data_IF_262584212789
#
_entry.id   IF_262584212789
#
_cell.length_a   1.000
_cell.length_b   1.000
_cell.length_c   1.000
_cell.angle_alpha   90.00
_cell.angle_beta   90.00
_cell.angle_gamma   90.00
#
_symmetry.space_group_name_H-M   'P 1'
#
loop_
_entity.id
_entity.type
_entity.pdbx_description
1 polymer ?
#
# COMPACT_ATOMS: atom_id res chain seq x y z
N UNK A 1 54.07 8.28 -25.06
CA UNK A 1 52.94 8.04 -25.98
C UNK A 1 51.52 6.63 -25.62
N UNK A 2 52.53 5.35 -25.52
CA UNK A 2 51.78 4.09 -25.29
C UNK A 2 51.73 3.57 -24.33
N UNK A 3 52.38 4.14 -23.23
CA UNK A 3 52.37 4.26 -21.47
C UNK A 3 51.10 5.17 -20.99
N UNK A 4 50.60 6.17 -21.59
CA UNK A 4 50.09 7.27 -21.14
C UNK A 4 48.85 7.11 -21.92
N UNK A 5 48.49 6.56 -23.05
CA UNK A 5 47.37 6.19 -23.25
C UNK A 5 47.03 4.87 -22.67
N UNK A 6 47.49 3.76 -22.01
CA UNK A 6 47.47 2.64 -21.54
C UNK A 6 46.67 3.42 -19.93
N UNK A 7 47.05 4.50 -19.32
CA UNK A 7 46.34 5.04 -18.24
C UNK A 7 45.67 5.63 -18.22
N UNK A 8 44.80 6.47 -19.32
CA UNK A 8 44.28 6.75 -19.73
C UNK A 8 42.78 6.25 -19.79
N UNK A 9 42.98 5.02 -20.68
CA UNK A 9 41.98 3.54 -20.68
C UNK A 9 41.38 2.93 -19.45
N UNK A 10 42.29 2.89 -18.43
CA UNK A 10 42.50 2.43 -16.80
C UNK A 10 41.89 3.74 -15.95
N UNK A 11 41.60 4.86 -16.22
CA UNK A 11 40.46 5.47 -15.74
C UNK A 11 39.37 5.61 -16.24
N UNK A 12 39.24 5.25 -17.27
CA UNK A 12 38.12 5.28 -18.22
C UNK A 12 37.03 4.51 -17.99
N UNK A 13 37.63 3.17 -17.32
CA UNK A 13 36.89 2.21 -17.13
C UNK A 13 36.43 2.12 -15.78
N UNK A 14 36.28 2.90 -15.13
CA UNK A 14 36.01 3.19 -13.58
C UNK A 14 34.76 3.71 -13.61
N UNK A 15 34.06 3.50 -14.51
CA UNK A 15 32.86 4.50 -14.46
C UNK A 15 31.78 3.07 -13.97
N UNK A 16 31.89 3.37 -12.61
CA UNK A 16 30.40 2.17 -12.44
C UNK A 16 29.32 2.84 -12.96
N UNK A 17 28.74 1.67 -13.57
CA UNK A 17 27.21 1.62 -14.27
C UNK A 17 26.34 1.77 -12.70
N UNK A 18 26.05 3.05 -12.08
CA UNK A 18 25.16 3.59 -11.26
C UNK A 18 23.56 2.68 -11.97
N UNK A 19 23.73 1.96 -11.47
CA UNK A 19 22.23 0.59 -11.60
C UNK A 19 21.37 1.95 -11.20
N UNK A 20 20.36 2.15 -12.06
CA UNK A 20 19.50 3.23 -12.14
C UNK A 20 18.01 2.99 -11.06
N UNK A 21 18.76 3.57 -10.07
CA UNK A 21 17.53 2.84 -8.64
C UNK A 21 16.53 3.88 -9.16
N UNK A 22 15.77 3.47 -9.72
CA UNK A 22 14.26 3.76 -9.57
C UNK A 22 13.81 3.36 -8.25
N UNK A 23 13.85 4.49 -7.55
CA UNK A 23 13.26 5.11 -6.31
C UNK A 23 12.08 5.75 -6.43
N UNK A 24 10.52 4.80 -6.64
CA UNK A 24 9.52 4.96 -7.08
C UNK A 24 8.95 5.87 -5.60
N UNK A 25 9.21 7.37 -6.09
CA UNK A 25 9.20 8.51 -4.98
C UNK A 25 7.82 8.82 -5.11
N UNK A 26 6.85 8.32 -4.29
CA UNK A 26 5.63 8.24 -4.19
C UNK A 26 5.40 9.97 -3.28
N UNK A 27 4.70 10.72 -4.17
CA UNK A 27 4.56 12.28 -3.90
C UNK A 27 3.59 11.76 -2.32
N UNK A 28 4.34 12.79 -1.82
CA UNK A 28 4.20 12.75 0.14
C UNK A 28 2.81 13.03 0.47
N UNK A 29 2.38 13.91 0.01
CA UNK A 29 1.02 14.07 0.01
C UNK A 29 0.02 13.37 -0.67
N UNK A 30 0.07 12.80 -1.79
CA UNK A 30 -0.77 11.24 -1.86
C UNK A 30 -0.51 9.88 -0.86
N UNK A 31 0.34 9.56 -0.64
CA UNK A 31 1.04 8.98 0.39
C UNK A 31 0.23 8.88 1.23
N UNK A 32 0.45 10.29 2.39
CA UNK A 32 -0.15 10.65 3.88
C UNK A 32 -1.67 10.32 3.28
N UNK A 33 -1.94 10.79 2.21
CA UNK A 33 -3.72 10.96 1.97
C UNK A 33 -3.88 9.23 2.24
N UNK A 34 -3.03 8.28 1.52
CA UNK A 34 -3.49 6.89 1.43
C UNK A 34 -3.46 6.49 3.27
N UNK A 35 -2.31 6.98 3.49
CA UNK A 35 -2.11 6.71 5.26
C UNK A 35 -3.07 6.80 6.10
N UNK A 36 -3.77 7.81 6.06
CA UNK A 36 -4.47 8.76 7.03
C UNK A 36 -6.12 7.51 6.21
N UNK A 37 -6.11 7.75 5.26
CA UNK A 37 -7.12 6.79 4.82
C UNK A 37 -7.76 5.69 5.47
N UNK A 38 -6.33 4.81 5.41
CA UNK A 38 -5.82 3.32 5.20
C UNK A 38 -5.80 2.76 6.93
N UNK A 39 -4.88 3.79 7.52
CA UNK A 39 -4.88 3.48 9.04
C UNK A 39 -5.62 4.03 9.67
N UNK A 40 -5.49 5.77 9.77
CA UNK A 40 -5.77 6.89 10.46
C UNK A 40 -4.84 7.37 10.84
N UNK A 41 -3.46 6.61 10.58
CA UNK A 41 -2.17 6.91 10.91
C UNK A 41 -1.60 8.10 9.45
N UNK A 42 -1.04 9.44 9.80
CA UNK A 42 -0.51 10.27 8.88
C UNK A 42 -0.90 11.98 9.18
N UNK A 43 -0.64 13.15 8.24
CA UNK A 43 -1.05 14.28 7.99
C UNK A 43 -1.42 14.92 7.58
N UNK A 44 -2.40 15.13 7.29
CA UNK A 44 -3.59 15.76 6.04
C UNK A 44 -2.80 17.33 5.88
N UNK A 45 -1.71 17.10 4.52
CA UNK A 45 -0.97 17.94 3.57
C UNK A 45 -1.68 18.22 2.31
N UNK A 46 -1.67 19.87 2.43
CA UNK A 46 -1.70 20.93 3.08
C UNK A 46 -2.39 20.89 4.62
N UNK A 47 -1.73 21.21 5.44
CA UNK A 47 -2.57 20.98 6.87
C UNK A 47 -3.65 22.31 7.05
N UNK A 48 -3.88 23.37 6.61
CA UNK A 48 -4.51 24.73 6.32
C UNK A 48 -5.59 24.04 5.10
N UNK A 49 -5.62 23.99 4.34
CA UNK A 49 -6.55 23.44 3.35
C UNK A 49 -7.64 22.69 4.50
N UNK A 50 -7.62 21.51 4.97
CA UNK A 50 -8.39 20.72 5.82
C UNK A 50 -8.81 21.12 6.97
N UNK A 51 -8.35 22.26 7.29
CA UNK A 51 -8.62 23.33 8.87
C UNK A 51 -9.79 23.81 8.13
N UNK A 52 -8.75 24.74 7.32
CA UNK A 52 -10.37 25.88 6.46
C UNK A 52 -11.57 24.81 5.79
N UNK A 53 -11.30 24.29 4.92
CA UNK A 53 -12.51 23.70 4.09
C UNK A 53 -12.87 22.26 4.39
N UNK A 54 -12.56 21.37 5.35
CA UNK A 54 -12.57 20.00 5.17
C UNK A 54 -12.58 19.34 7.08
N UNK A 55 -12.72 20.41 8.06
CA UNK A 55 -12.24 20.18 9.31
C UNK A 55 -13.12 18.94 10.15
N UNK A 56 -13.92 18.63 9.38
CA UNK A 56 -15.12 18.05 10.08
C UNK A 56 -14.21 16.42 9.53
N UNK A 57 -14.06 16.38 8.01
CA UNK A 57 -13.08 15.27 7.76
C UNK A 57 -11.93 14.77 8.54
N UNK A 58 -11.15 15.72 8.61
CA UNK A 58 -10.13 16.05 9.65
C UNK A 58 -9.68 15.18 10.92
N UNK A 59 -11.41 15.61 11.63
CA UNK A 59 -11.69 15.39 13.13
C UNK A 59 -11.88 13.81 12.96
N UNK A 60 -12.31 13.10 11.80
CA UNK A 60 -13.15 11.83 11.55
C UNK A 60 -12.21 10.74 11.12
N UNK A 61 -11.65 11.58 10.29
CA UNK A 61 -11.01 10.79 9.30
C UNK A 61 -9.43 9.45 10.29
N UNK A 62 -9.40 9.70 11.40
CA UNK A 62 -8.87 8.47 12.26
C UNK A 62 -9.37 7.68 12.62
N UNK A 63 -11.37 7.89 13.01
CA UNK A 63 -12.59 7.19 13.51
C UNK A 63 -12.43 5.97 12.27
N UNK A 64 -12.45 7.07 10.90
CA UNK A 64 -13.22 6.14 9.83
C UNK A 64 -12.43 5.07 9.32
N UNK A 65 -11.52 5.09 9.69
CA UNK A 65 -10.41 4.44 8.55
C UNK A 65 -10.47 3.06 8.04
N UNK A 66 -9.95 2.61 7.36
CA UNK A 66 -10.23 1.21 6.86
C UNK A 66 -9.69 0.03 7.77
N UNK A 67 -9.00 0.08 8.20
CA UNK A 67 -8.39 -0.69 9.22
C UNK A 67 -9.08 -1.18 10.33
N UNK A 68 -10.04 -0.37 10.71
CA UNK A 68 -10.83 -0.43 11.97
C UNK A 68 -11.80 -1.21 11.50
N UNK A 69 -12.27 -0.68 9.83
CA UNK A 69 -13.66 -1.87 9.81
C UNK A 69 -13.45 -2.99 9.04
N UNK A 70 -11.72 -3.82 9.03
CA UNK A 70 -10.99 -5.03 8.67
C UNK A 70 -11.27 -5.73 9.65
N UNK A 71 -10.70 -5.54 10.13
CA UNK A 71 -11.03 -5.63 12.33
C UNK A 71 -12.04 -5.95 12.25
N UNK A 72 -13.19 -4.83 12.72
CA UNK A 72 -14.28 -5.45 12.79
C UNK A 72 -15.18 -5.98 12.26
N UNK A 73 -14.94 -6.18 10.67
CA UNK A 73 -15.47 -7.60 9.83
C UNK A 73 -14.71 -8.94 10.52
N UNK A 74 -13.51 -8.65 10.20
CA UNK A 74 -12.76 -9.99 10.82
C UNK A 74 -13.10 -10.54 11.71
N UNK A 75 -13.85 -9.94 13.21
CA UNK A 75 -13.94 -10.79 14.28
C UNK A 75 -15.16 -11.18 13.85
N UNK A 76 -16.38 -10.23 13.39
CA UNK A 76 -17.59 -11.24 12.69
C UNK A 76 -17.58 -12.68 12.02
N UNK A 77 -16.64 -12.42 11.23
CA UNK A 77 -16.40 -13.98 10.24
C UNK A 77 -16.18 -14.75 10.71
N UNK A 78 -15.23 -14.68 12.12
CA UNK A 78 -14.89 -16.00 12.94
C UNK A 78 -16.39 -17.02 13.06
N UNK A 79 -17.44 -16.10 13.17
CA UNK A 79 -18.48 -16.66 14.12
C UNK A 79 -18.98 -17.16 13.07
N UNK A 80 -18.85 -16.77 11.62
CA UNK A 80 -19.61 -17.83 10.24
C UNK A 80 -19.06 -19.15 9.38
N UNK A 81 -18.25 -19.34 10.59
CA UNK A 81 -17.54 -20.85 10.08
C UNK A 81 -18.37 -21.91 9.57
N UNK A 82 -19.57 -22.30 10.76
CA UNK A 82 -20.86 -23.25 10.23
C UNK A 82 -21.61 -22.84 9.08
N UNK A 83 -21.53 -21.21 9.05
CA UNK A 83 -22.44 -20.91 7.71
C UNK A 83 -21.48 -21.56 6.44
N UNK A 84 -19.98 -20.64 6.73
CA UNK A 84 -19.59 -21.50 5.52
C UNK A 84 -19.20 -22.67 5.22
N UNK A 85 -18.94 -23.62 6.37
CA UNK A 85 -19.02 -25.10 5.87
C UNK A 85 -20.14 -25.75 5.30
N UNK A 86 -21.14 -25.11 5.48
CA UNK A 86 -22.93 -25.54 5.35
C UNK A 86 -23.06 -24.90 3.58
N UNK A 87 -22.52 -23.61 3.68
CA UNK A 87 -22.03 -23.26 2.17
C UNK A 87 -21.57 -24.00 1.74
N UNK A 88 -20.39 -24.32 1.49
CA UNK A 88 -18.96 -25.66 0.98
C UNK A 88 -19.81 -27.23 0.73
N UNK A 89 -20.40 -27.25 1.19
CA UNK A 89 -21.24 -28.72 1.58
C UNK A 89 -22.33 -28.62 0.53
N UNK A 90 -23.18 -27.66 0.33
CA UNK A 90 -23.87 -27.66 -0.48
C UNK A 90 -23.78 -27.29 -1.84
N UNK A 91 -22.59 -26.46 -2.04
CA UNK A 91 -21.86 -25.91 -3.57
C UNK A 91 -21.28 -27.34 -3.75
N UNK A 92 -20.57 -28.14 -2.92
CA UNK A 92 -19.89 -29.60 -3.51
C UNK A 92 -21.02 -30.59 -4.15
N UNK A 93 -22.43 -30.48 -2.93
CA UNK A 93 -23.36 -31.64 -3.32
C UNK A 93 -23.92 -31.42 -4.91
N UNK A 94 -24.09 -30.10 -4.93
CA UNK A 94 -23.94 -29.43 -6.76
C UNK A 94 -23.59 -29.82 -7.25
N UNK A 95 -22.45 -29.40 -7.41
CA UNK A 95 -21.14 -29.89 -8.03
C UNK A 95 -21.29 -31.39 -8.76
N UNK A 96 -21.60 -32.14 -8.25
CA UNK A 96 -21.31 -33.82 -7.98
C UNK A 96 -22.75 -34.24 -8.95
N UNK A 97 -23.90 -33.23 -8.50
CA UNK A 97 -25.10 -33.35 -9.84
C UNK A 97 -25.20 -33.38 -10.65
N UNK A 98 -24.30 -31.93 -10.92
CA UNK A 98 -23.66 -31.30 -12.20
C UNK A 98 -23.14 -31.49 -13.19
N UNK A 99 -22.18 -32.52 -12.61
CA UNK A 99 -20.80 -32.88 -13.73
C UNK A 99 -21.63 -34.26 -14.03
#
# INVERSE_FOLDING_TARGET
MKKTMILIMAVATTIKATAQSVTYNHDSSKQNQITVMETGGGSLTPEFYYWLLHNNYKKTAAEKNKLGFRTLAGINLYNQVDDAEKIDSALTKRAEVEA
#
